data_IF_630540565844
#
_entry.id   IF_630540565844
#
_cell.length_a   1.000
_cell.length_b   1.000
_cell.length_c   1.000
_cell.angle_alpha   90.00
_cell.angle_beta   90.00
_cell.angle_gamma   90.00
#
_symmetry.space_group_name_H-M   'P 1'
#
loop_
_entity.id
_entity.type
_entity.pdbx_description
1 polymer ?
#
# COMPACT_ATOMS: atom_id res chain seq x y z
N UNK A 1 -1.80 -2.85 4.62
CA UNK A 1 -0.67 -2.13 3.92
C UNK A 1 -0.88 -0.26 4.03
N UNK A 2 -1.46 -0.12 5.58
CA UNK A 2 -1.94 1.52 5.41
C UNK A 2 -0.44 2.42 5.20
N UNK A 3 -0.53 3.06 4.48
CA UNK A 3 0.46 4.11 4.71
C UNK A 3 0.19 5.82 4.45
N UNK A 4 0.95 6.68 4.42
CA UNK A 4 0.60 7.92 4.59
C UNK A 4 1.77 8.84 4.37
N UNK A 5 1.64 10.29 3.97
CA UNK A 5 2.44 10.85 4.35
C UNK A 5 3.10 11.66 6.35
N UNK A 6 1.97 10.72 6.85
CA UNK A 6 2.16 11.08 8.20
C UNK A 6 2.60 9.82 9.03
N UNK A 7 3.22 9.98 10.31
CA UNK A 7 3.93 8.48 11.28
C UNK A 7 4.78 7.78 10.31
N UNK A 8 4.46 6.68 10.57
CA UNK A 8 6.10 5.75 10.83
C UNK A 8 5.10 4.97 9.71
N UNK A 9 5.37 4.17 8.70
CA UNK A 9 5.45 3.36 7.34
C UNK A 9 5.72 2.90 6.62
N UNK A 10 5.60 1.81 5.84
CA UNK A 10 6.54 0.72 5.35
C UNK A 10 6.85 1.67 4.19
N UNK A 11 6.45 2.84 3.29
CA UNK A 11 6.75 3.90 2.47
C UNK A 11 7.97 4.70 2.73
N UNK A 12 7.36 4.80 3.87
CA UNK A 12 8.38 5.93 4.50
C UNK A 12 10.31 5.12 4.90
N UNK A 13 9.64 3.74 4.97
CA UNK A 13 11.11 3.01 5.33
C UNK A 13 11.85 2.29 4.50
N UNK A 14 10.69 2.09 3.21
CA UNK A 14 11.35 1.48 2.31
C UNK A 14 12.18 2.77 1.45
N UNK A 15 11.67 4.09 1.22
CA UNK A 15 12.63 5.51 0.92
C UNK A 15 13.76 5.88 1.62
N UNK A 16 13.47 5.59 3.13
CA UNK A 16 14.99 5.48 3.89
C UNK A 16 15.98 4.71 3.38
N UNK A 17 15.69 3.48 3.44
CA UNK A 17 16.11 2.25 3.27
C UNK A 17 16.91 2.06 1.69
N UNK A 18 16.35 2.78 0.88
CA UNK A 18 16.54 2.56 -0.37
C UNK A 18 17.31 3.60 -0.57
N UNK A 19 17.66 4.48 0.19
CA UNK A 19 19.15 5.83 -0.02
C UNK A 19 19.92 5.20 1.25
N UNK A 20 19.86 4.73 1.81
CA UNK A 20 20.61 4.01 2.73
C UNK A 20 21.67 2.74 2.61
N UNK A 21 21.21 2.22 1.83
CA UNK A 21 21.31 0.93 1.22
C UNK A 21 22.14 0.34 -0.17
N UNK A 22 22.81 -0.61 -0.38
CA UNK A 22 22.84 -1.10 -1.62
C UNK A 22 22.30 -2.23 -2.10
N UNK A 23 21.70 -3.09 -0.84
CA UNK A 23 20.37 -3.85 -1.54
C UNK A 23 19.44 -3.77 -0.05
N UNK A 24 18.48 -4.71 -0.53
CA UNK A 24 17.73 -4.92 0.40
C UNK A 24 16.63 -6.11 -0.33
N UNK A 25 16.39 -7.22 0.89
CA UNK A 25 15.87 -8.38 0.54
C UNK A 25 14.34 -7.98 1.08
N UNK A 26 12.91 -8.06 0.28
CA UNK A 26 11.63 -7.84 0.47
C UNK A 26 10.44 -9.47 -0.23
N UNK A 27 10.24 -9.47 0.28
CA UNK A 27 9.09 -10.60 0.42
C UNK A 27 8.29 -10.21 -0.88
N UNK A 28 8.42 -11.64 -2.03
CA UNK A 28 7.53 -11.51 -3.56
C UNK A 28 6.22 -12.55 -3.00
N UNK A 29 5.97 -13.32 -2.51
CA UNK A 29 4.80 -14.15 -2.04
C UNK A 29 3.52 -14.03 -1.13
N UNK A 30 3.97 -13.24 -0.50
CA UNK A 30 2.74 -12.40 0.30
C UNK A 30 1.93 -11.27 -0.74
N UNK A 31 1.00 -11.84 -1.54
CA UNK A 31 0.45 -10.82 -2.02
C UNK A 31 -0.82 -10.45 -1.80
N UNK A 32 -0.98 -8.50 -1.13
CA UNK A 32 -1.93 -7.81 -0.91
C UNK A 32 -2.42 -6.61 -1.31
N UNK A 33 -2.85 -5.61 -1.16
CA UNK A 33 -3.09 -3.97 -1.95
C UNK A 33 -2.44 -3.43 -0.75
N UNK A 34 -1.79 -2.44 -0.93
CA UNK A 34 -1.70 -1.18 -0.20
C UNK A 34 -3.08 0.00 0.00
N UNK A 35 -2.77 -0.04 1.10
CA UNK A 35 -3.63 1.55 1.44
C UNK A 35 -3.62 2.96 1.62
N UNK A 36 -3.82 3.78 0.46
CA UNK A 36 -3.25 5.31 1.03
C UNK A 36 -4.10 5.78 1.90
N UNK A 37 -3.93 6.29 3.50
CA UNK A 37 -4.67 6.63 4.17
C UNK A 37 -5.34 7.85 3.83
N UNK A 38 -5.41 8.60 3.18
CA UNK A 38 -6.15 9.68 2.63
C UNK A 38 -7.85 9.06 1.45
N UNK A 39 -7.05 8.13 0.85
CA UNK A 39 -8.20 7.40 -0.09
C UNK A 39 -9.05 6.81 0.72
N UNK A 40 -8.58 6.23 1.97
CA UNK A 40 -9.43 5.45 3.08
C UNK A 40 -10.51 6.61 3.61
N UNK A 41 -9.86 7.78 3.96
CA UNK A 41 -10.53 9.01 4.96
C UNK A 41 -11.63 9.41 3.69
N UNK A 42 -11.05 9.51 2.87
CA UNK A 42 -11.78 10.05 1.72
C UNK A 42 -13.22 8.92 1.55
N UNK A 43 -13.25 7.65 0.91
CA UNK A 43 -14.31 6.83 1.39
C UNK A 43 -14.94 6.69 2.64
N UNK A 44 -14.57 6.93 4.15
CA UNK A 44 -15.42 7.24 5.52
C UNK A 44 -16.21 8.34 4.69
N UNK A 45 -15.46 9.38 4.38
CA UNK A 45 -16.22 10.26 4.73
C UNK A 45 -17.30 10.46 3.60
N UNK A 46 -17.21 9.58 2.47
CA UNK A 46 -18.13 9.61 1.73
C UNK A 46 -19.22 8.75 2.14
N UNK A 47 -19.24 7.77 2.46
CA UNK A 47 -19.62 6.96 3.70
C UNK A 47 -20.80 7.61 4.60
N UNK A 48 -20.40 8.54 5.48
CA UNK A 48 -21.17 9.62 6.38
C UNK A 48 -21.93 10.32 6.10
N UNK A 49 -21.80 10.89 4.86
CA UNK A 49 -22.54 11.33 4.00
C UNK A 49 -23.39 11.35 3.31
N UNK A 50 -23.93 9.85 3.09
CA UNK A 50 -24.71 9.40 2.61
C UNK A 50 -25.73 8.66 3.87
N UNK A 51 -26.82 7.64 3.25
CA UNK A 51 -27.67 7.22 3.83
C UNK A 51 -26.76 5.85 4.04
N UNK A 52 -27.15 6.09 5.61
CA UNK A 52 -26.19 4.39 6.08
C UNK A 52 -26.94 3.08 6.04
N UNK A 53 -25.79 2.69 5.41
CA UNK A 53 -26.62 1.21 5.40
C UNK A 53 -25.36 0.32 6.23
N UNK A 54 -26.65 -0.44 7.55
CA UNK A 54 -25.05 -1.20 8.68
C UNK A 54 -24.60 -2.23 7.51
N UNK A 55 -23.07 -2.62 7.84
CA UNK A 55 -23.01 -3.81 7.72
C UNK A 55 -21.30 -3.79 7.93
N UNK A 56 -20.67 -5.06 7.56
CA UNK A 56 -19.07 -5.08 7.31
C UNK A 56 -18.68 -4.87 5.64
N UNK A 57 -17.77 -3.59 5.37
CA UNK A 57 -17.22 -3.31 4.29
C UNK A 57 -15.58 -3.37 4.22
N UNK A 58 -15.51 -3.84 3.00
CA UNK A 58 -13.78 -3.80 2.95
C UNK A 58 -13.45 -2.59 2.05
N UNK A 59 -12.35 -1.48 2.27
CA UNK A 59 -11.35 -1.02 1.61
C UNK A 59 -9.88 -1.34 1.39
N UNK A 60 -9.39 -1.06 0.12
CA UNK A 60 -7.79 -0.48 0.04
C UNK A 60 -8.11 -0.08 -1.39
N UNK A 61 -6.85 0.51 -1.47
CA UNK A 61 -6.85 0.93 -3.00
C UNK A 61 -7.17 -0.53 -3.83
N UNK A 62 -7.15 -0.07 -5.47
CA UNK A 62 -7.39 -0.99 -6.69
C UNK A 62 -6.17 -1.79 -6.69
N UNK A 63 -6.17 -2.63 -7.26
CA UNK A 63 -4.86 -3.60 -7.48
C UNK A 63 -4.72 -4.66 -6.89
N UNK A 64 -3.50 -5.44 -6.95
CA UNK A 64 -2.95 -6.64 -5.87
C UNK A 64 -1.54 -7.11 -6.76
N UNK A 65 -0.71 -6.58 -5.80
CA UNK A 65 1.11 -6.79 -5.45
C UNK A 65 2.07 -7.57 -4.51
N UNK A 66 2.81 -7.75 -4.44
CA UNK A 66 3.75 -8.26 -3.44
C UNK A 66 4.25 -7.05 -2.59
N UNK A 67 5.14 -7.70 -1.46
CA UNK A 67 6.14 -5.93 -0.76
C UNK A 67 7.02 -6.21 -2.08
N UNK A 68 7.74 -6.85 -2.24
CA UNK A 68 9.01 -6.62 -3.58
C UNK A 68 8.37 -6.09 -4.77
N UNK A 69 7.02 -5.89 -5.18
CA UNK A 69 6.80 -4.77 -6.43
C UNK A 69 5.89 -3.27 -5.43
N UNK A 70 5.25 -3.33 -4.49
CA UNK A 70 5.48 -2.25 -3.58
C UNK A 70 7.42 -1.25 -3.32
N UNK A 71 7.75 -1.96 -3.26
CA UNK A 71 9.14 -1.39 -3.18
C UNK A 71 9.54 -1.06 -3.72
N UNK A 72 9.51 -1.73 -5.24
CA UNK A 72 10.60 -1.31 -6.24
C UNK A 72 9.62 -0.11 -7.26
N UNK A 73 8.35 -0.11 -7.07
CA UNK A 73 7.60 1.10 -7.52
C UNK A 73 7.79 1.92 -6.32
N UNK A 74 7.94 2.16 -5.38
CA UNK A 74 8.65 3.35 -4.48
C UNK A 74 9.77 3.88 -4.62
N UNK A 75 11.16 3.00 -4.51
CA UNK A 75 12.23 3.15 -5.41
C UNK A 75 12.17 3.53 -6.80
N UNK A 76 11.46 3.22 -7.47
CA UNK A 76 10.94 4.20 -9.01
C UNK A 76 10.39 5.39 -8.88
N UNK A 77 9.27 5.63 -8.68
CA UNK A 77 8.93 6.76 -7.92
C UNK A 77 9.71 7.70 -7.42
N UNK A 78 10.52 7.60 -6.52
CA UNK A 78 11.63 8.52 -5.57
C UNK A 78 12.36 8.29 -6.39
N UNK A 79 13.14 8.20 -7.84
CA UNK A 79 14.31 7.79 -8.62
C UNK A 79 15.00 7.62 -7.64
N UNK A 80 14.95 6.43 -6.85
CA UNK A 80 15.49 5.49 -6.06
C UNK A 80 16.65 4.39 -7.33
N UNK A 81 17.74 4.84 -7.59
CA UNK A 81 18.35 3.36 -8.34
C UNK A 81 19.94 2.94 -8.05
N UNK A 82 20.16 3.42 -6.91
CA UNK A 82 21.44 3.09 -5.82
C UNK A 82 21.34 1.50 -5.44
N UNK A 83 19.91 0.99 -4.62
CA UNK A 83 19.42 0.37 -4.25
C UNK A 83 18.95 -0.90 -4.96
N UNK A 84 19.93 -2.04 -5.14
CA UNK A 84 19.24 -3.29 -5.63
C UNK A 84 18.28 -3.95 -4.55
N UNK A 85 17.10 -3.64 -4.99
CA UNK A 85 15.72 -4.98 -4.46
C UNK A 85 16.17 -6.29 -4.84
N UNK A 86 16.08 -7.55 -4.11
CA UNK A 86 16.12 -8.97 -4.06
C UNK A 86 14.63 -9.48 -3.50
N UNK A 87 14.09 -10.30 -4.74
CA UNK A 87 12.66 -10.56 -4.24
C UNK A 87 13.41 -11.71 -3.07
N UNK A 88 12.48 -12.14 -1.78
CA UNK A 88 12.27 -13.10 -0.70
C UNK A 88 11.54 -14.20 -0.71
N UNK A 89 11.38 -15.13 -0.38
CA UNK A 89 10.93 -16.37 -0.26
C UNK A 89 10.01 -15.76 0.97
N UNK A 90 8.67 -15.94 1.77
CA UNK A 90 8.26 -15.86 3.34
C UNK A 90 9.26 -16.82 3.85
N UNK A 91 9.82 -17.68 4.03
CA UNK A 91 10.51 -18.76 4.32
C UNK A 91 11.97 -18.14 4.77
N UNK A 92 12.53 -16.95 3.96
CA UNK A 92 13.74 -16.17 4.15
C UNK A 92 13.84 -15.50 4.71
N UNK A 93 12.06 -14.54 5.44
CA UNK A 93 12.51 -13.65 6.71
C UNK A 93 11.43 -14.01 7.68
N UNK A 94 12.26 -14.02 8.79
CA UNK A 94 11.71 -14.93 9.91
C UNK A 94 10.97 -13.62 10.38
N UNK A 95 9.38 -13.67 10.80
CA UNK A 95 8.52 -12.69 11.04
C UNK A 95 7.50 -13.75 11.99
N UNK A 96 7.29 -12.85 13.76
CA UNK A 96 6.82 -12.89 14.96
C UNK A 96 5.53 -13.78 14.30
N UNK A 97 4.76 -13.67 13.18
CA UNK A 97 3.73 -13.82 13.22
C UNK A 97 3.41 -14.24 11.48
N UNK A 98 2.73 -15.36 11.08
CA UNK A 98 2.41 -15.83 10.10
C UNK A 98 1.55 -14.89 9.23
N UNK A 99 2.08 -14.71 8.31
CA UNK A 99 0.81 -14.29 7.24
C UNK A 99 0.52 -14.77 5.74
N UNK A 100 -0.65 -14.62 5.27
CA UNK A 100 -0.95 -15.41 4.31
C UNK A 100 -0.07 -14.92 3.18
N UNK A 101 -0.13 -15.88 2.02
CA UNK A 101 0.33 -15.78 0.96
C UNK A 101 -0.78 -14.81 -0.18
N UNK A 102 -1.72 -14.67 -0.04
CA UNK A 102 -2.98 -13.88 -0.43
C UNK A 102 -4.16 -13.32 0.58
N UNK A 103 -4.01 -11.94 0.61
CA UNK A 103 -4.78 -11.11 0.96
C UNK A 103 -5.41 -10.18 0.89
N UNK A 104 -5.98 -10.19 -0.32
CA UNK A 104 -6.53 -9.00 -1.06
C UNK A 104 -8.17 -8.99 -0.71
N UNK A 105 -8.69 -8.25 -0.50
CA UNK A 105 -9.83 -7.90 -0.34
C UNK A 105 -10.62 -7.38 -1.42
N UNK A 106 -12.26 -7.78 -1.73
CA UNK A 106 -13.34 -7.92 -2.35
C UNK A 106 -13.79 -6.43 -1.93
N UNK A 107 -13.86 -5.35 -2.87
CA UNK A 107 -14.30 -4.00 -2.55
C UNK A 107 -15.55 -4.12 -3.22
N UNK A 108 -16.41 -5.40 -3.76
CA UNK A 108 -17.90 -5.21 -4.74
C UNK A 108 -18.71 -4.09 -3.86
N UNK A 109 -18.93 -4.78 -2.67
CA UNK A 109 -19.85 -4.10 -1.73
C UNK A 109 -19.99 -3.25 -1.22
N UNK A 110 -18.52 -2.14 -1.02
CA UNK A 110 -18.51 -0.73 -0.56
C UNK A 110 -18.71 0.03 -1.81
N UNK A 111 -18.63 -0.69 -3.05
CA UNK A 111 -18.57 0.33 -4.47
C UNK A 111 -19.85 0.29 -4.94
N UNK A 112 -20.68 -1.05 -4.46
CA UNK A 112 -22.29 -1.22 -4.82
C UNK A 112 -22.80 -0.48 -4.00
N UNK A 113 -22.57 0.11 -3.11
CA UNK A 113 -23.93 0.33 -1.60
C UNK A 113 -23.36 2.01 -1.55
N UNK A 114 -22.45 2.17 -1.74
CA UNK A 114 -22.17 3.77 -1.98
C UNK A 114 -21.23 4.59 -3.22
N UNK A 115 -21.70 3.66 -3.93
CA UNK A 115 -20.87 4.39 -5.50
C UNK A 115 -19.58 5.14 -5.07
N UNK A 116 -18.77 3.98 -4.34
CA UNK A 116 -17.48 4.79 -4.68
C UNK A 116 -16.47 4.48 -5.20
N UNK A 117 -15.73 5.00 -6.00
CA UNK A 117 -14.71 5.02 -7.15
C UNK A 117 -13.15 4.61 -6.01
N UNK A 118 -12.48 3.57 -6.21
CA UNK A 118 -11.78 3.52 -5.53
C UNK A 118 -10.48 4.05 -6.60
N UNK A 119 -9.21 4.47 -6.25
CA UNK A 119 -8.05 4.66 -6.61
C UNK A 119 -7.08 3.75 -6.97
N UNK A 120 -6.60 3.13 -8.16
CA UNK A 120 -5.71 2.18 -8.48
C UNK A 120 -4.54 2.33 -7.46
N UNK A 121 -3.88 1.63 -6.93
CA UNK A 121 -2.50 2.00 -5.65
C UNK A 121 -1.20 2.22 -6.24
N UNK A 122 -1.24 2.52 -7.42
CA UNK A 122 0.29 3.47 -7.72
C UNK A 122 -0.40 4.81 -8.00
N UNK A 123 -1.14 5.12 -8.59
CA UNK A 123 -1.76 6.58 -8.68
C UNK A 123 -1.44 7.32 -7.39
N UNK A 124 -2.02 6.39 -5.90
CA UNK A 124 -2.14 7.14 -4.71
C UNK A 124 -0.99 6.82 -4.16
N UNK A 125 0.34 6.04 -4.60
CA UNK A 125 1.56 5.79 -4.19
C UNK A 125 2.18 7.43 -4.52
N UNK A 126 2.44 7.43 -5.72
CA UNK A 126 2.57 8.35 -6.62
C UNK A 126 2.39 9.79 -6.12
N UNK A 127 1.03 10.18 -5.89
CA UNK A 127 0.46 11.05 -4.89
C UNK A 127 1.12 11.67 -3.81
N UNK A 128 1.44 10.28 -2.91
CA UNK A 128 1.91 9.85 -1.49
C UNK A 128 3.53 10.72 -1.40
N UNK A 129 4.28 10.20 -2.24
CA UNK A 129 5.39 10.47 -2.80
C UNK A 129 5.98 11.54 -3.07
N UNK A 130 5.29 12.44 -4.42
CA UNK A 130 5.26 13.44 -4.42
C UNK A 130 5.04 14.04 -3.09
N UNK A 131 4.18 14.19 -2.20
CA UNK A 131 3.96 15.04 -0.83
C UNK A 131 5.00 14.86 -0.30
N UNK A 132 5.25 13.97 -0.11
CA UNK A 132 6.65 13.28 1.08
C UNK A 132 7.95 14.30 0.09
N UNK A 133 8.11 14.21 -0.84
CA UNK A 133 9.51 15.41 -1.30
C UNK A 133 9.25 16.55 -1.37
N UNK A 134 7.99 17.10 -1.22
CA UNK A 134 7.87 18.47 -1.44
C UNK A 134 7.95 19.09 -0.24
N UNK A 135 7.94 18.78 1.31
CA UNK A 135 8.15 18.93 2.30
C UNK A 135 9.65 18.43 3.25
#
# INVERSE_FOLDING_TARGET
WLYSTFGNNFVKTMLRLGREKESLGVIFDQIGTPTYARDLAVAIFAVLTQDFVPGIYHFSNEGAISWYDFTKAIHRIAGITTCKVRPLHTEEYPAPAARPHYSVLDKTKIKETYHIDIPYWEDSLTECIQKLEQN
#
